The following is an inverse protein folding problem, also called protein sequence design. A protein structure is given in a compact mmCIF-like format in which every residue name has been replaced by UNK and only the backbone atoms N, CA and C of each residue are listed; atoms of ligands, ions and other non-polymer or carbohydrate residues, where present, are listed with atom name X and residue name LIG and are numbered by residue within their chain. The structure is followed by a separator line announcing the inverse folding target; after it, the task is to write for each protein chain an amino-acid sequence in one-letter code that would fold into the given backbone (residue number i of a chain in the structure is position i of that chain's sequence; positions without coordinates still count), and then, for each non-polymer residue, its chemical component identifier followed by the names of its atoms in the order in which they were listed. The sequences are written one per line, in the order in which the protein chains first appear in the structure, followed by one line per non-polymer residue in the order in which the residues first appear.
data_IF_472242027033
#
_entry.id   IF_472242027033
#
_cell.length_a   1.000
_cell.length_b   1.000
_cell.length_c   1.000
_cell.angle_alpha   90.00
_cell.angle_beta   90.00
_cell.angle_gamma   90.00
#
_symmetry.space_group_name_H-M   'P 1'
#
loop_
_entity.id
_entity.type
_entity.pdbx_description
1 polymer ?
#
# COMPACT_ATOMS: atom_id res chain seq x y z
N UNK A 1 -16.20 14.83 -36.41
CA UNK A 1 -15.57 15.71 -35.66
C UNK A 1 -14.99 14.34 -34.44
N UNK A 2 -14.21 13.65 -34.40
CA UNK A 2 -13.61 12.83 -33.36
C UNK A 2 -13.16 13.62 -32.19
N UNK A 3 -13.76 13.28 -30.85
CA UNK A 3 -13.09 14.17 -29.67
C UNK A 3 -11.75 13.14 -29.18
N UNK A 4 -10.51 14.12 -29.41
CA UNK A 4 -9.56 13.10 -28.81
C UNK A 4 -9.33 13.33 -27.25
N UNK A 5 -9.60 12.24 -26.48
CA UNK A 5 -9.14 12.34 -24.93
C UNK A 5 -7.87 12.54 -25.07
N UNK A 6 -7.04 12.46 -23.67
CA UNK A 6 -5.78 12.93 -23.35
C UNK A 6 -4.98 11.37 -23.34
N UNK A 7 -4.13 11.42 -24.41
CA UNK A 7 -2.99 9.85 -24.54
C UNK A 7 -2.88 8.81 -23.42
N UNK A 8 -2.39 9.79 -22.02
CA UNK A 8 -2.57 8.51 -21.28
C UNK A 8 -3.27 8.20 -20.29
N UNK A 9 -4.36 8.59 -20.30
CA UNK A 9 -5.78 8.20 -19.73
C UNK A 9 -5.95 7.00 -20.77
N UNK A 10 -5.86 7.30 -21.96
CA UNK A 10 -6.46 5.62 -22.68
C UNK A 10 -5.30 4.64 -22.29
N UNK A 11 -4.50 4.79 -21.25
CA UNK A 11 -2.97 3.88 -21.55
C UNK A 11 -3.64 3.27 -19.93
N UNK A 12 -4.08 3.98 -19.63
CA UNK A 12 -4.54 3.27 -18.17
C UNK A 12 -5.94 3.01 -17.65
N UNK A 13 -6.21 1.31 -17.48
CA UNK A 13 -7.76 0.66 -17.22
C UNK A 13 -8.23 1.30 -15.78
N UNK A 14 -9.44 0.72 -15.56
CA UNK A 14 -9.99 0.78 -14.06
C UNK A 14 -9.30 -0.28 -13.28
N UNK A 15 -9.01 0.03 -11.80
CA UNK A 15 -8.35 -1.01 -11.36
C UNK A 15 -8.61 -2.92 -11.40
N UNK A 16 -8.04 -3.50 -11.99
CA UNK A 16 -8.77 -4.91 -11.86
C UNK A 16 -8.86 -5.44 -10.23
N UNK A 17 -8.76 -5.01 -9.43
CA UNK A 17 -8.94 -5.51 -8.47
C UNK A 17 -9.97 -4.54 -8.15
N UNK A 18 -10.67 -3.95 -8.03
CA UNK A 18 -12.01 -3.20 -8.13
C UNK A 18 -12.89 -4.29 -9.07
N UNK A 19 -12.71 -4.46 -9.92
CA UNK A 19 -13.65 -4.94 -11.22
C UNK A 19 -13.36 -6.49 -10.87
N UNK A 20 -12.83 -6.97 -9.89
CA UNK A 20 -13.11 -8.25 -9.23
C UNK A 20 -13.74 -8.73 -8.37
N UNK A 21 -13.64 -7.64 -6.97
CA UNK A 21 -14.92 -7.14 -5.94
C UNK A 21 -15.87 -6.58 -6.61
N UNK A 22 -16.30 -5.66 -7.86
CA UNK A 22 -17.46 -6.04 -7.87
C UNK A 22 -18.36 -7.39 -8.21
N UNK A 23 -17.80 -7.82 -9.08
CA UNK A 23 -17.97 -9.07 -9.54
C UNK A 23 -18.05 -10.50 -8.49
N UNK A 24 -17.32 -10.13 -7.23
CA UNK A 24 -17.65 -10.77 -6.38
C UNK A 24 -18.93 -10.40 -5.64
N UNK A 25 -18.76 -9.59 -5.80
CA UNK A 25 -20.19 -8.53 -4.94
C UNK A 25 -21.53 -9.02 -5.33
N UNK A 26 -21.07 -9.21 -6.55
CA UNK A 26 -22.89 -9.27 -7.62
C UNK A 26 -22.97 -11.44 -7.52
N UNK A 27 -21.73 -11.97 -6.96
CA UNK A 27 -22.14 -13.23 -7.22
C UNK A 27 -22.97 -13.57 -5.57
N UNK A 28 -24.09 -14.02 -6.21
CA UNK A 28 -25.13 -14.68 -4.70
C UNK A 28 -24.54 -15.76 -4.10
N UNK A 29 -24.09 -15.61 -2.55
CA UNK A 29 -23.41 -16.42 -1.90
C UNK A 29 -22.04 -16.53 -1.40
N UNK A 30 -21.22 -15.95 -2.79
CA UNK A 30 -19.61 -15.93 -2.43
C UNK A 30 -19.46 -15.05 -1.17
N UNK A 31 -17.74 -15.94 -0.76
CA UNK A 31 -17.41 -15.31 0.78
C UNK A 31 -16.21 -14.53 -0.35
N UNK A 32 -16.35 -13.33 -0.27
CA UNK A 32 -14.99 -12.10 -0.39
C UNK A 32 -14.18 -12.13 0.35
N UNK A 33 -12.87 -12.52 -0.08
CA UNK A 33 -11.14 -12.28 0.91
C UNK A 33 -10.78 -10.98 -0.50
N UNK A 34 -11.34 -10.98 -0.77
CA UNK A 34 -10.49 -9.74 -1.88
C UNK A 34 -9.83 -8.22 -1.27
N UNK A 35 -10.52 -7.49 -0.46
CA UNK A 35 -10.24 -6.11 -0.50
C UNK A 35 -9.40 -6.52 0.88
N UNK A 36 -8.29 -5.20 1.24
CA UNK A 36 -7.67 -4.93 1.82
C UNK A 36 -8.05 -3.77 2.98
N UNK A 37 -9.24 -3.81 3.38
CA UNK A 37 -10.14 -3.25 4.48
C UNK A 37 -9.98 -3.92 5.95
N UNK A 38 -9.40 -3.84 7.19
CA UNK A 38 -10.03 -4.19 8.28
C UNK A 38 -11.37 -4.50 8.66
N UNK A 39 -12.06 -5.19 9.47
CA UNK A 39 -12.39 -5.76 9.84
C UNK A 39 -13.26 -5.11 10.93
N UNK A 40 -12.06 -4.23 11.29
CA UNK A 40 -12.38 -3.61 12.71
C UNK A 40 -13.10 -2.29 12.51
N UNK A 41 -13.71 -1.79 13.74
CA UNK A 41 -14.38 -0.92 14.04
C UNK A 41 -12.76 0.61 14.61
N UNK A 42 -13.09 1.76 13.79
CA UNK A 42 -12.20 2.64 14.34
C UNK A 42 -12.39 2.71 15.59
N UNK A 43 -11.04 2.91 16.50
CA UNK A 43 -10.95 3.48 17.91
C UNK A 43 -12.01 4.55 18.43
N UNK A 44 -12.53 3.99 19.17
CA UNK A 44 -13.63 4.71 20.06
C UNK A 44 -13.66 5.91 20.07
N UNK A 45 -12.03 6.50 20.74
CA UNK A 45 -11.77 7.91 21.05
C UNK A 45 -11.64 8.26 20.15
N UNK A 46 -10.84 7.97 18.75
CA UNK A 46 -10.60 8.48 17.44
C UNK A 46 -12.35 9.05 17.05
N UNK A 47 -12.88 8.32 17.08
CA UNK A 47 -14.97 8.57 16.77
C UNK A 47 -15.08 9.86 17.41
N UNK A 48 -14.98 9.79 18.88
CA UNK A 48 -15.55 10.78 20.01
C UNK A 48 -14.71 12.06 19.79
N UNK A 49 -13.19 12.19 19.03
CA UNK A 49 -12.71 13.19 19.06
C UNK A 49 -12.94 13.99 17.83
N UNK A 50 -13.68 13.17 16.70
CA UNK A 50 -13.88 14.13 15.41
C UNK A 50 -15.31 14.29 15.64
N UNK A 51 -16.37 13.96 16.32
CA UNK A 51 -17.56 14.24 16.54
C UNK A 51 -17.36 15.53 17.76
N UNK A 52 -16.84 15.57 18.80
CA UNK A 52 -16.32 17.28 19.46
C UNK A 52 -16.06 17.93 18.26
N UNK A 53 -15.04 17.31 17.74
CA UNK A 53 -14.61 18.80 16.09
C UNK A 53 -15.80 19.17 15.60
N UNK A 54 -16.58 18.50 15.19
CA UNK A 54 -17.63 18.60 14.48
C UNK A 54 -19.29 19.77 15.72
N UNK A 55 -18.88 19.50 16.85
CA UNK A 55 -19.82 20.45 17.97
C UNK A 55 -19.09 21.39 18.40
N UNK A 56 -17.94 21.71 18.22
CA UNK A 56 -17.25 23.21 18.03
C UNK A 56 -17.01 23.60 16.93
N UNK A 57 -17.51 23.02 16.01
CA UNK A 57 -17.89 23.79 14.57
C UNK A 57 -16.49 23.87 13.93
N UNK A 58 -15.84 23.09 13.99
CA UNK A 58 -14.59 23.49 13.07
C UNK A 58 -14.89 22.11 11.85
N UNK A 59 -15.27 23.21 10.72
CA UNK A 59 -15.74 22.69 9.91
C UNK A 59 -15.47 23.51 8.68
N UNK A 60 -14.56 24.98 9.03
CA UNK A 60 -13.91 25.43 7.50
C UNK A 60 -12.43 25.24 7.25
N UNK A 61 -11.95 25.96 6.13
CA UNK A 61 -10.92 25.25 5.07
C UNK A 61 -9.40 25.51 6.43
N UNK A 62 -8.74 24.58 6.80
CA UNK A 62 -8.02 24.92 6.95
C UNK A 62 -6.68 25.01 6.34
N UNK A 63 -5.58 25.75 6.83
CA UNK A 63 -4.29 25.33 5.82
C UNK A 63 -3.90 24.24 5.11
N UNK A 64 -3.38 24.39 3.93
CA UNK A 64 -3.25 23.36 2.71
C UNK A 64 -2.86 22.33 3.04
N UNK A 65 -1.59 22.20 4.01
CA UNK A 65 -0.81 20.90 4.17
C UNK A 65 -1.38 20.68 5.52
N UNK A 66 -2.26 21.00 6.05
CA UNK A 66 -2.56 20.50 7.45
C UNK A 66 -3.00 21.66 8.19
N UNK A 67 -3.22 21.66 9.64
CA UNK A 67 -3.25 22.77 11.07
C UNK A 67 -1.35 22.56 11.23
N UNK A 68 -0.62 23.44 11.98
CA UNK A 68 0.48 23.19 12.16
C UNK A 68 0.74 22.03 13.65
N UNK A 69 0.09 22.57 14.01
CA UNK A 69 -0.73 21.45 15.25
C UNK A 69 -0.36 20.06 15.30
N UNK A 70 -1.41 19.75 13.96
CA UNK A 70 -1.41 18.28 13.23
C UNK A 70 0.24 17.67 12.63
N UNK A 71 0.58 19.05 11.65
CA UNK A 71 1.93 18.58 11.38
C UNK A 71 3.37 18.25 12.58
N UNK A 72 2.88 18.40 13.62
CA UNK A 72 4.00 18.74 14.80
C UNK A 72 3.57 17.75 15.47
N UNK A 73 2.13 16.71 15.16
CA UNK A 73 2.12 15.81 15.95
C UNK A 73 2.39 14.05 15.31
N UNK A 74 2.26 14.71 13.71
CA UNK A 74 2.88 13.68 13.33
C UNK A 74 4.50 13.80 12.84
N UNK A 75 4.98 14.48 13.29
CA UNK A 75 6.51 14.67 13.37
C UNK A 75 7.22 14.53 14.35
N UNK A 76 6.30 14.67 15.39
CA UNK A 76 6.79 14.46 16.82
C UNK A 76 6.36 12.38 16.74
N UNK A 77 5.39 11.71 16.27
CA UNK A 77 5.13 10.87 16.40
C UNK A 77 6.13 9.84 15.72
N UNK A 78 6.56 10.55 14.45
CA UNK A 78 7.63 9.78 13.83
C UNK A 78 9.09 9.84 14.14
N UNK A 79 9.17 10.64 14.95
CA UNK A 79 11.04 10.93 15.66
C UNK A 79 10.41 10.06 16.84
N UNK A 80 9.59 9.69 17.58
CA UNK A 80 9.32 8.98 19.01
C UNK A 80 9.41 7.52 18.76
N UNK A 81 8.54 7.15 17.70
CA UNK A 81 8.18 5.51 17.34
C UNK A 81 9.43 5.12 16.32
N UNK A 82 9.43 5.84 15.33
CA UNK A 82 10.52 5.29 13.91
C UNK A 82 11.75 6.02 13.95
N UNK A 83 12.42 6.68 14.57
CA UNK A 83 13.42 7.67 14.51
C UNK A 83 13.59 8.63 13.08
N UNK A 84 12.46 8.69 12.46
CA UNK A 84 12.07 9.66 11.56
C UNK A 84 12.31 11.23 12.13
N UNK A 85 13.35 12.12 11.86
CA UNK A 85 13.21 13.22 12.51
C UNK A 85 13.29 14.26 11.08
N UNK A 86 11.71 14.49 10.96
CA UNK A 86 11.31 15.76 9.91
C UNK A 86 10.78 17.19 10.70
N UNK A 87 10.98 18.36 10.33
CA UNK A 87 9.92 19.52 10.98
C UNK A 87 8.53 18.93 10.81
N UNK A 88 8.00 19.79 11.31
CA UNK A 88 6.28 20.26 11.05
C UNK A 88 5.92 20.74 9.88
N UNK A 89 7.00 21.17 9.04
CA UNK A 89 6.72 22.00 7.30
C UNK A 89 7.46 20.91 6.44
N UNK A 90 8.02 19.99 6.71
CA UNK A 90 8.72 18.63 5.82
C UNK A 90 7.36 17.59 6.19
N UNK A 91 6.30 17.79 6.90
CA UNK A 91 5.21 17.20 6.30
C UNK A 91 4.25 17.68 6.09
N UNK A 92 3.33 17.22 5.09
CA UNK A 92 2.33 17.19 4.42
C UNK A 92 0.56 16.41 4.29
N UNK A 93 -0.18 16.47 5.06
CA UNK A 93 -1.28 15.44 4.97
C UNK A 93 -2.10 16.11 3.58
N UNK A 94 -3.04 14.01 3.70
CA UNK A 94 -3.12 14.19 2.41
C UNK A 94 -4.38 12.91 2.56
N UNK A 95 -5.17 13.03 1.35
CA UNK A 95 -6.60 12.31 1.39
C UNK A 95 -5.86 10.88 1.56
N UNK A 96 -5.34 9.65 1.88
CA UNK A 96 -4.74 8.69 2.43
C UNK A 96 -3.32 8.85 1.41
N UNK A 97 -2.72 8.11 1.82
CA UNK A 97 -1.60 7.70 0.98
C UNK A 97 -2.00 7.62 -0.85
N UNK A 98 -3.12 7.72 -1.27
CA UNK A 98 -3.12 7.64 -2.35
C UNK A 98 -3.10 8.38 -3.14
N UNK A 99 -3.52 9.49 -2.55
CA UNK A 99 -3.27 11.11 -3.16
C UNK A 99 -1.71 11.42 -2.37
N UNK A 100 -1.26 10.70 -1.42
CA UNK A 100 0.60 10.97 -1.37
C UNK A 100 1.06 10.59 -2.37
N UNK A 101 0.95 9.73 -2.63
CA UNK A 101 1.13 8.48 -4.26
C UNK A 101 1.63 9.55 -5.57
N UNK A 102 0.04 9.99 -5.67
CA UNK A 102 -0.09 10.54 -6.91
C UNK A 102 0.51 12.52 -7.09
N UNK A 103 0.06 13.02 -5.68
CA UNK A 103 0.73 13.91 -5.78
C UNK A 103 2.28 14.05 -5.54
N UNK A 104 3.03 12.98 -4.88
CA UNK A 104 4.81 13.10 -5.09
C UNK A 104 5.18 12.42 -6.20
N UNK A 105 4.29 11.79 -7.54
CA UNK A 105 4.80 11.07 -8.49
C UNK A 105 5.10 11.92 -9.24
N UNK A 106 3.38 13.02 -9.35
CA UNK A 106 3.45 13.66 -9.93
C UNK A 106 4.78 14.95 -9.91
N UNK A 107 4.94 15.49 -8.88
CA UNK A 107 5.57 16.65 -8.61
C UNK A 107 7.41 16.29 -8.67
N UNK A 108 7.25 14.84 -9.29
CA UNK A 108 8.64 14.40 -9.72
C UNK A 108 9.05 14.05 -11.19
N UNK A 109 7.83 13.34 -11.89
CA UNK A 109 8.16 12.59 -12.99
C UNK A 109 7.90 13.91 -14.18
N UNK A 110 8.74 13.89 -15.35
CA UNK A 110 8.15 14.50 -16.49
C UNK A 110 8.30 12.99 -17.57
N UNK A 111 7.12 13.40 -18.76
CA UNK A 111 7.14 12.37 -19.58
C UNK A 111 8.11 11.96 -19.79
N UNK A 112 8.28 10.52 -20.43
CA UNK A 112 9.49 9.65 -20.66
C UNK A 112 10.53 9.33 -19.60
N UNK A 113 10.75 9.45 -18.06
CA UNK A 113 11.01 9.25 -17.16
C UNK A 113 10.78 7.78 -16.93
N UNK A 114 11.67 7.03 -15.72
CA UNK A 114 11.81 5.68 -15.65
C UNK A 114 11.22 5.38 -14.11
N UNK A 115 10.37 5.13 -13.60
CA UNK A 115 10.45 4.29 -12.30
C UNK A 115 10.05 3.01 -12.44
N UNK A 116 11.14 2.39 -11.17
CA UNK A 116 11.52 1.22 -10.84
C UNK A 116 10.25 0.63 -10.07
N UNK A 117 9.60 -0.25 -10.07
CA UNK A 117 8.73 -0.75 -9.40
C UNK A 117 8.96 -2.33 -9.25
N UNK A 118 9.40 -2.92 -8.37
CA UNK A 118 9.46 -4.36 -7.83
C UNK A 118 7.92 -5.04 -7.78
N UNK A 119 8.13 -5.78 -8.42
CA UNK A 119 6.94 -6.52 -8.37
C UNK A 119 6.84 -7.89 -8.03
N UNK A 120 5.63 -8.46 -7.34
CA UNK A 120 4.32 -7.81 -7.30
C UNK A 120 4.47 -6.68 -6.81
N UNK A 121 3.33 -6.10 -6.99
CA UNK A 121 3.31 -4.21 -6.69
C UNK A 121 1.93 -4.28 -6.52
N UNK A 122 1.55 -3.10 -5.45
CA UNK A 122 -0.33 -2.57 -5.91
C UNK A 122 -0.10 -1.87 -7.11
N UNK A 123 -1.19 -1.77 -8.39
CA UNK A 123 -1.36 -1.62 -9.38
C UNK A 123 -1.50 0.02 -9.48
N UNK A 124 -1.77 0.77 -8.27
CA UNK A 124 -1.48 2.48 -8.60
C UNK A 124 -0.41 3.43 -8.72
N UNK A 125 0.41 2.25 -8.47
CA UNK A 125 1.81 2.74 -8.81
C UNK A 125 2.62 3.19 -10.51
N UNK A 126 1.98 2.15 -11.20
CA UNK A 126 2.08 1.70 -12.72
C UNK A 126 0.80 2.85 -12.86
N UNK A 127 -0.68 3.09 -12.60
CA UNK A 127 -1.18 3.92 -12.93
C UNK A 127 -0.89 5.12 -12.99
N UNK A 128 -0.19 5.56 -12.29
CA UNK A 128 -0.02 7.16 -11.71
C UNK A 128 1.56 7.39 -12.61
N UNK A 129 2.21 6.55 -12.62
CA UNK A 129 3.59 6.86 -13.76
C UNK A 129 2.94 6.62 -15.47
N UNK A 130 1.98 5.77 -15.39
CA UNK A 130 1.42 6.14 -17.19
C UNK A 130 0.59 7.46 -16.94
N UNK A 131 -0.34 7.82 -16.12
CA UNK A 131 -1.02 8.89 -16.18
C UNK A 131 -0.09 10.14 -16.44
N UNK A 132 0.90 9.69 -16.26
CA UNK A 132 2.30 11.13 -15.87
C UNK A 132 3.13 11.08 -17.26
N UNK A 133 2.58 9.97 -18.15
CA UNK A 133 3.63 10.00 -19.48
C UNK A 133 5.04 9.46 -18.99
N UNK A 134 4.83 8.86 -17.89
CA UNK A 134 6.19 8.58 -17.54
C UNK A 134 5.98 6.52 -18.00
N UNK A 135 7.29 6.24 -17.78
CA UNK A 135 7.25 4.89 -17.96
C UNK A 135 7.33 3.81 -16.84
N UNK A 136 6.90 2.78 -16.48
CA UNK A 136 6.97 1.94 -15.02
C UNK A 136 8.10 0.71 -16.04
N UNK A 137 9.28 0.74 -15.07
CA UNK A 137 9.92 -0.54 -15.30
C UNK A 137 10.02 -1.59 -14.18
N UNK A 138 9.55 -2.87 -14.86
CA UNK A 138 8.84 -4.04 -13.38
C UNK A 138 10.26 -4.39 -13.13
N UNK A 139 10.67 -4.60 -12.21
CA UNK A 139 11.81 -5.46 -11.23
C UNK A 139 10.78 -6.95 -10.66
N UNK A 140 11.13 -7.68 -11.21
CA UNK A 140 10.32 -9.23 -11.01
C UNK A 140 11.28 -9.49 -9.40
N UNK A 141 10.79 -10.00 -8.20
CA UNK A 141 10.76 -10.49 -6.86
C UNK A 141 10.52 -11.52 -6.54
N UNK A 142 9.54 -12.13 -7.19
CA UNK A 142 8.97 -13.66 -6.85
C UNK A 142 9.92 -14.78 -6.87
N UNK A 143 11.00 -15.01 -7.18
CA UNK A 143 12.05 -15.44 -7.65
C UNK A 143 13.06 -15.71 -6.38
N UNK A 144 12.98 -14.41 -5.81
CA UNK A 144 14.02 -14.08 -4.95
C UNK A 144 13.38 -13.78 -3.49
N UNK A 145 12.33 -14.74 -3.04
CA UNK A 145 11.41 -14.41 -1.63
C UNK A 145 11.13 -13.60 -1.37
N UNK A 146 10.72 -12.61 -2.46
CA UNK A 146 10.08 -10.85 -3.00
C UNK A 146 11.25 -9.65 -2.30
N UNK A 147 12.73 -10.35 -2.33
CA UNK A 147 13.92 -9.38 -1.34
C UNK A 147 14.05 -8.66 -3.47
N UNK A 148 14.82 -7.94 -3.15
CA UNK A 148 15.56 -7.08 -4.07
C UNK A 148 16.61 -7.25 -4.46
N UNK A 149 17.21 -7.78 -5.37
CA UNK A 149 18.88 -8.72 -6.30
C UNK A 149 19.25 -7.51 -6.78
N UNK A 150 20.07 -6.82 -5.80
CA UNK A 150 20.70 -5.33 -6.11
C UNK A 150 21.75 -5.53 -7.57
N UNK A 151 22.04 -6.71 -7.81
CA UNK A 151 22.56 -6.39 -9.69
C UNK A 151 21.23 -6.54 -10.47
N UNK A 152 20.00 -6.95 -10.49
CA UNK A 152 18.87 -6.78 -11.16
C UNK A 152 18.54 -5.23 -11.02
N UNK A 153 18.45 -4.83 -9.57
CA UNK A 153 18.76 -3.12 -9.58
C UNK A 153 19.34 -2.45 -10.25
N UNK A 154 20.49 -2.82 -9.95
CA UNK A 154 21.54 -1.82 -10.87
C UNK A 154 21.28 -1.96 -12.87
N UNK A 155 21.22 -3.18 -13.50
CA UNK A 155 20.44 -3.29 -14.65
C UNK A 155 19.76 -3.19 -14.85
N UNK A 156 18.48 -2.31 -13.73
CA UNK A 156 16.97 -1.79 -14.47
C UNK A 156 17.69 -0.10 -14.68
N UNK A 157 18.41 0.05 -14.15
CA UNK A 157 18.84 1.47 -13.56
C UNK A 157 19.29 2.05 -14.96
N UNK A 158 18.59 2.57 -15.83
CA UNK A 158 19.05 3.59 -16.81
C UNK A 158 19.16 5.35 -16.61
N UNK A 159 20.06 6.21 -17.49
CA UNK A 159 19.68 7.55 -17.30
C UNK A 159 18.25 8.44 -17.38
N UNK A 160 17.32 7.62 -17.92
CA UNK A 160 15.68 7.97 -17.36
C UNK A 160 15.45 7.32 -16.29
N UNK A 161 15.90 6.50 -15.30
CA UNK A 161 15.54 6.42 -13.98
C UNK A 161 15.65 7.38 -13.37
N UNK A 162 14.17 7.95 -13.14
CA UNK A 162 13.90 9.15 -11.60
C UNK A 162 13.38 8.61 -10.80
N UNK A 163 13.13 7.63 -10.17
CA UNK A 163 12.63 6.74 -9.13
C UNK A 163 12.44 5.76 -9.21
N UNK A 164 12.18 5.10 -7.90
CA UNK A 164 11.98 3.80 -7.39
C UNK A 164 10.89 4.10 -6.36
N UNK A 165 9.91 2.83 -6.57
CA UNK A 165 8.68 2.28 -5.19
C UNK A 165 8.99 1.60 -4.31
N UNK A 166 9.59 1.62 -3.07
CA UNK A 166 9.74 0.60 -2.19
C UNK A 166 8.27 0.22 -1.03
N UNK A 167 7.77 -0.79 -1.62
CA UNK A 167 6.81 -1.02 -0.24
C UNK A 167 7.22 -2.35 0.83
N UNK A 168 6.97 -1.65 1.88
CA UNK A 168 7.25 -3.10 3.02
C UNK A 168 6.72 -2.39 4.45
N UNK A 169 5.94 -3.15 4.46
CA UNK A 169 5.39 -4.84 4.02
C UNK A 169 4.55 -4.50 2.85
N UNK A 170 4.86 -5.44 2.15
CA UNK A 170 4.40 -5.67 0.95
C UNK A 170 2.75 -6.01 0.25
N UNK A 171 2.39 -5.26 -0.02
CA UNK A 171 0.67 -5.42 -1.09
C UNK A 171 1.07 -6.24 -2.30
N UNK A 172 1.12 -7.42 -3.06
CA UNK A 172 0.51 -8.48 -2.60
C UNK A 172 0.82 -9.22 -1.18
N UNK A 173 2.40 -9.33 -1.63
CA UNK A 173 2.74 -10.87 -0.75
C UNK A 173 2.83 -10.76 1.01
N UNK A 174 2.96 -9.70 1.39
CA UNK A 174 3.42 -9.32 3.04
C UNK A 174 4.17 -9.86 3.56
N UNK A 175 5.60 -9.65 2.42
CA UNK A 175 6.86 -9.51 2.35
C UNK A 175 7.46 -8.12 3.12
N UNK A 176 8.61 -8.28 4.06
CA UNK A 176 9.39 -6.86 4.54
C UNK A 176 10.47 -7.07 4.01
N UNK A 177 11.31 -6.31 3.19
CA UNK A 177 12.11 -6.02 3.19
C UNK A 177 13.31 -6.40 4.26
N UNK A 178 14.51 -7.60 3.95
CA UNK A 178 15.52 -7.70 5.08
C UNK A 178 16.50 -6.34 5.04
N UNK A 179 17.21 -6.39 6.58
CA UNK A 179 18.39 -5.16 6.74
C UNK A 179 19.19 -5.09 5.12
N UNK A 180 19.33 -6.43 5.35
CA UNK A 180 20.58 -6.72 3.92
C UNK A 180 20.06 -6.39 2.50
N UNK A 181 18.95 -6.60 2.46
CA UNK A 181 18.32 -6.14 1.20
C UNK A 181 18.41 -4.34 1.27
N UNK A 182 17.80 -3.52 2.02
CA UNK A 182 17.82 -2.47 2.05
C UNK A 182 19.29 -1.70 1.75
N UNK A 183 20.54 -2.48 3.04
CA UNK A 183 21.26 -1.93 2.74
C UNK A 183 22.17 -2.08 1.15
N UNK A 184 21.92 -3.30 0.61
CA UNK A 184 22.38 -3.67 -0.93
C UNK A 184 22.09 -2.75 -1.85
N UNK A 185 20.04 -1.93 -1.97
CA UNK A 185 19.78 -1.10 -2.52
C UNK A 185 19.98 0.00 -2.08
N UNK A 186 20.78 0.78 -0.82
CA UNK A 186 21.19 1.84 -0.73
C UNK A 186 22.57 2.17 -1.15
N UNK A 187 23.22 0.80 -1.08
CA UNK A 187 24.46 0.82 -2.14
C UNK A 187 24.60 0.76 -3.63
N UNK A 188 23.91 0.54 -3.89
CA UNK A 188 22.78 0.80 -5.55
C UNK A 188 22.99 2.29 -5.74
N UNK A 189 22.08 2.89 -5.29
CA UNK A 189 21.22 4.42 -5.24
C UNK A 189 21.83 5.58 -4.51
N UNK A 190 22.67 5.23 -3.11
CA UNK A 190 23.62 6.11 -3.11
C UNK A 190 24.17 7.00 -4.15
N UNK A 191 24.62 6.75 -4.26
CA UNK A 191 25.25 7.71 -5.67
C UNK A 191 24.65 8.42 -6.70
N UNK A 192 23.32 8.44 -6.57
CA UNK A 192 22.26 8.48 -8.09
C UNK A 192 21.44 9.68 -7.79
N UNK A 193 21.02 9.88 -8.57
CA UNK A 193 20.03 11.26 -8.83
C UNK A 193 18.59 10.42 -8.85
N UNK A 194 18.57 9.60 -7.68
CA UNK A 194 17.03 8.88 -8.01
C UNK A 194 16.05 8.74 -6.79
N UNK A 195 15.21 9.40 -7.00
CA UNK A 195 14.22 9.19 -5.68
C UNK A 195 13.37 8.12 -5.20
N UNK A 196 13.47 7.77 -4.14
CA UNK A 196 13.09 6.53 -3.43
C UNK A 196 11.20 7.05 -2.66
N UNK A 197 10.67 6.59 -3.19
CA UNK A 197 9.21 6.59 -2.80
C UNK A 197 9.40 5.26 -1.93
N UNK A 198 9.11 5.74 -0.26
CA UNK A 198 8.69 4.52 0.30
C UNK A 198 7.45 4.82 1.22
N UNK A 199 6.47 3.54 0.55
CA UNK A 199 5.22 3.35 0.78
C UNK A 199 5.05 2.39 2.19
N UNK A 200 5.19 3.08 3.32
CA UNK A 200 6.03 2.53 4.67
C UNK A 200 4.01 2.62 4.86
N UNK A 201 2.63 2.28 4.57
CA UNK A 201 1.28 2.38 4.50
C UNK A 201 0.96 1.17 5.90
N UNK A 202 1.95 0.14 5.67
CA UNK A 202 1.80 -1.06 6.17
C UNK A 202 2.84 -1.80 7.66
N UNK A 203 3.68 -0.35 7.72
CA UNK A 203 4.64 -0.34 9.02
C UNK A 203 4.22 -0.84 10.31
N UNK A 204 3.33 -0.27 10.48
CA UNK A 204 2.17 -0.83 12.06
C UNK A 204 1.89 -2.14 12.15
N UNK A 205 2.07 -2.81 10.94
CA UNK A 205 1.58 -3.90 11.06
C UNK A 205 2.19 -5.15 10.59
N UNK A 206 3.57 -4.78 11.36
CA UNK A 206 5.13 -6.08 11.38
C UNK A 206 4.50 -7.47 12.69
N UNK A 207 5.16 -8.69 11.93
CA UNK A 207 4.86 -9.42 12.69
C UNK A 207 6.27 -9.81 13.11
N UNK A 208 7.62 -9.39 12.35
CA UNK A 208 9.13 -9.86 12.41
C UNK A 208 9.42 -8.55 13.69
N UNK A 209 10.53 -9.16 14.42
CA UNK A 209 11.14 -8.21 15.95
C UNK A 209 12.54 -6.88 15.08
N UNK A 210 12.87 -7.24 13.93
CA UNK A 210 13.67 -6.57 13.01
C UNK A 210 13.36 -6.14 11.88
N UNK A 211 12.30 -5.11 12.09
CA UNK A 211 11.69 -4.23 10.31
C UNK A 211 12.62 -3.26 10.72
N UNK A 212 12.95 -2.77 9.25
CA UNK A 212 13.64 -1.39 8.88
C UNK A 212 12.69 -1.19 7.53
N UNK A 213 12.69 0.46 7.48
CA UNK A 213 12.69 1.14 6.56
C UNK A 213 13.57 1.58 5.87
N UNK A 214 13.60 1.77 4.35
CA UNK A 214 14.16 2.78 3.79
C UNK A 214 14.63 3.57 3.98
N UNK A 215 13.37 4.75 4.41
CA UNK A 215 13.53 5.91 5.13
C UNK A 215 14.28 5.96 6.46
N UNK A 216 14.83 5.40 6.84
CA UNK A 216 16.12 5.53 7.94
C UNK A 216 17.35 5.71 7.25
N UNK A 217 17.92 5.44 5.78
CA UNK A 217 18.80 6.15 5.46
C UNK A 217 18.83 7.66 4.97
N UNK A 218 19.69 8.27 6.16
CA UNK A 218 19.60 9.58 6.49
C UNK A 218 20.73 10.48 5.33
N UNK A 219 21.59 9.84 4.61
CA UNK A 219 22.30 10.55 4.05
C UNK A 219 21.77 10.36 2.85
N UNK A 220 20.64 9.64 2.18
CA UNK A 220 19.79 9.66 1.29
C UNK A 220 18.40 10.62 1.42
N UNK A 221 18.31 11.43 2.32
CA UNK A 221 17.01 11.94 3.03
C UNK A 221 16.49 12.89 2.08
N UNK A 222 17.68 14.05 1.23
CA UNK A 222 17.25 15.03 0.29
C UNK A 222 16.39 14.11 -0.86
N UNK A 223 16.28 12.67 -1.16
CA UNK A 223 15.54 12.24 -2.45
C UNK A 223 14.31 10.93 -1.99
N UNK A 224 14.45 10.95 -0.55
CA UNK A 224 13.62 10.13 0.12
C UNK A 224 12.15 10.78 0.28
N UNK A 225 10.86 10.23 0.09
CA UNK A 225 9.58 10.79 0.08
C UNK A 225 9.28 9.31 0.81
N UNK A 226 8.74 9.84 2.27
CA UNK A 226 7.94 8.62 2.86
C UNK A 226 6.43 8.47 3.06
N UNK A 227 5.90 7.46 2.69
CA UNK A 227 3.79 7.71 3.06
C UNK A 227 3.70 7.01 3.50
N UNK A 228 3.00 7.59 4.56
CA UNK A 228 1.78 7.35 5.45
C UNK A 228 0.41 7.05 5.38
N UNK A 229 -0.31 5.83 5.80
CA UNK A 229 -1.48 6.33 5.91
C UNK A 229 -2.09 6.05 7.37
N UNK A 230 -2.89 6.83 8.02
CA UNK A 230 -4.14 6.32 8.63
C UNK A 230 -5.21 5.17 8.89
N UNK A 231 -5.41 4.82 7.34
CA UNK A 231 -6.58 3.62 6.98
C UNK A 231 -6.50 1.43 7.88
N UNK A 232 -4.79 1.86 8.06
CA UNK A 232 -4.70 0.46 8.11
C UNK A 232 -4.70 0.21 9.62
N UNK A 233 -3.61 0.82 10.12
CA UNK A 233 -3.49 0.05 11.66
C UNK A 233 -5.00 0.87 12.21
N UNK A 234 -6.06 1.79 12.09
CA UNK A 234 -6.69 2.44 12.75
C UNK A 234 -7.97 2.02 12.08
N UNK A 235 -8.18 1.29 11.26
CA UNK A 235 -9.35 0.70 10.76
C UNK A 235 -10.04 2.27 10.25
N UNK A 236 -9.02 2.99 9.54
CA UNK A 236 -9.94 4.49 8.98
C UNK A 236 -9.84 4.56 7.23
N UNK A 237 -10.11 3.58 7.03
CA UNK A 237 -10.09 3.18 5.45
C UNK A 237 -11.01 4.39 4.49
N UNK A 238 -12.14 4.43 5.47
CA UNK A 238 -13.17 5.43 4.97
C UNK A 238 -12.75 6.82 5.54
N UNK A 239 -12.11 7.24 5.88
CA UNK A 239 -11.51 8.81 6.67
C UNK A 239 -10.52 9.58 5.67
N UNK A 240 -10.54 8.66 4.56
CA UNK A 240 -9.94 9.08 3.49
C UNK A 240 -8.28 10.09 4.53
N UNK A 241 -7.69 9.66 4.91
CA UNK A 241 -6.51 10.16 5.45
C UNK A 241 -5.01 9.80 5.79
N UNK A 242 -4.08 10.45 5.30
CA UNK A 242 -2.85 10.28 5.14
C UNK A 242 -1.75 11.16 5.48
N UNK A 243 -0.51 10.80 4.90
CA UNK A 243 0.33 12.05 5.04
C UNK A 243 1.53 11.38 4.31
N UNK A 244 2.61 12.76 4.16
CA UNK A 244 3.76 11.99 3.10
C UNK A 244 4.81 13.07 3.95
N UNK A 245 5.96 12.92 3.86
CA UNK A 245 7.47 13.88 4.68
C UNK A 245 7.90 13.37 3.69
N UNK A 246 9.32 14.56 3.50
CA UNK A 246 10.13 15.00 2.37
C UNK A 246 10.82 16.04 3.09
N UNK A 247 11.99 16.39 2.72
CA UNK A 247 12.88 17.15 2.76
C UNK A 247 11.84 19.03 2.15
N UNK A 248 12.20 19.91 2.82
CA UNK A 248 11.12 20.85 2.45
C UNK A 248 11.10 21.60 1.04
N UNK A 249 12.02 21.36 0.21
CA UNK A 249 12.10 21.86 -0.83
C UNK A 249 11.32 20.49 -2.22
N UNK A 250 11.00 19.46 -1.93
CA UNK A 250 10.03 18.33 -2.32
C UNK A 250 8.41 18.59 -1.62
N UNK A 251 8.79 19.08 -0.32
CA UNK A 251 6.89 19.18 -0.21
C UNK A 251 6.94 20.15 -1.03
N UNK A 252 7.74 21.16 -0.89
CA UNK A 252 6.98 22.60 -1.79
C UNK A 252 6.44 22.24 -3.10
N UNK A 253 6.98 21.27 -3.64
CA UNK A 253 6.29 20.42 -4.65
C UNK A 253 5.21 20.23 -4.85
N UNK A 254 5.13 18.89 -3.94
CA UNK A 254 4.23 17.72 -3.78
C UNK A 254 2.97 18.52 -3.20
N UNK A 255 2.93 19.74 -3.04
CA UNK A 255 1.67 20.96 -2.19
C UNK A 255 1.09 21.78 -3.13
N UNK A 256 2.02 21.79 -4.48
CA UNK A 256 1.42 22.15 -5.63
C UNK A 256 0.51 21.22 -6.47
N UNK A 257 0.44 20.21 -5.97
CA UNK A 257 -0.39 19.26 -6.43
C UNK A 257 -1.44 18.77 -5.70
N UNK A 258 -1.22 18.76 -4.51
CA UNK A 258 -1.83 18.61 -3.39
C UNK A 258 -3.01 19.94 -3.55
N UNK A 259 -2.78 21.17 -3.43
CA UNK A 259 -3.23 22.63 -3.37
C UNK A 259 -4.90 22.58 -4.72
N UNK A 260 -3.96 21.68 -5.81
CA UNK A 260 -5.14 22.35 -6.82
C UNK A 260 -5.83 20.73 -7.47
N UNK A 261 -5.51 19.69 -6.15
CA UNK A 261 -6.45 18.52 -6.63
C UNK A 261 -7.28 18.63 -5.52
N UNK A 262 -7.03 18.62 -4.36
CA UNK A 262 -8.20 18.85 -2.74
C UNK A 262 -8.21 19.66 -1.90
N UNK A 263 -7.25 20.95 -2.69
CA UNK A 263 -6.86 22.41 -1.20
C UNK A 263 -6.53 21.93 -0.18
N UNK A 264 -7.19 20.97 1.05
CA UNK A 264 -6.87 20.89 1.88
C UNK A 264 -7.83 19.28 2.45
N UNK A 265 -7.42 19.26 3.54
CA UNK A 265 -7.85 17.68 4.37
C UNK A 265 -9.34 18.71 5.47
N UNK A 266 -10.08 17.57 5.15
CA UNK A 266 -11.06 18.49 6.37
C UNK A 266 -10.51 18.44 7.75
N UNK A 267 -10.76 19.33 8.41
CA UNK A 267 -10.88 20.20 9.51
C UNK A 267 -10.60 19.22 10.44
N UNK A 268 -12.01 18.38 11.16
CA UNK A 268 -12.39 17.71 11.84
C UNK A 268 -11.96 16.24 11.88
N UNK A 269 -11.63 15.74 10.72
CA UNK A 269 -10.53 14.52 10.67
C UNK A 269 -9.52 14.53 11.35
N UNK A 270 -8.16 15.87 11.16
CA UNK A 270 -7.45 16.04 11.63
C UNK A 270 -7.22 16.31 12.88
N UNK A 271 -8.37 16.58 13.76
CA UNK A 271 -8.40 16.43 15.09
C UNK A 271 -8.66 14.78 16.06
N UNK A 272 -9.06 14.19 15.06
CA UNK A 272 -9.23 12.89 15.66
C UNK A 272 -8.34 11.88 14.97
N UNK A 273 -6.90 12.36 13.67
CA UNK A 273 -5.43 11.74 13.84
C UNK A 273 -4.54 12.02 14.70
N UNK A 274 -4.74 13.26 15.75
CA UNK A 274 -4.02 13.14 16.52
C UNK A 274 -4.10 12.35 18.06
N UNK A 275 -5.54 12.17 18.15
CA UNK A 275 -6.38 10.92 18.98
C UNK A 275 -5.44 9.88 18.59
N UNK A 276 -5.50 9.13 17.03
CA UNK A 276 -5.24 8.12 16.51
C UNK A 276 -3.73 7.94 16.40
N UNK A 277 -2.66 8.67 16.42
CA UNK A 277 -1.35 8.92 17.03
C UNK A 277 -1.17 8.52 18.30
N UNK A 278 -1.87 8.74 19.31
CA UNK A 278 -1.63 8.32 20.46
C UNK A 278 -2.64 6.94 21.41
N UNK A 279 -3.03 6.19 20.03
CA UNK A 279 -3.79 5.12 20.20
C UNK A 279 -3.08 4.11 20.12
N UNK A 280 -2.47 2.82 20.87
CA UNK A 280 -2.00 1.68 20.67
C UNK A 280 -2.66 0.54 19.69
N UNK A 281 -1.77 0.53 18.66
CA UNK A 281 -2.17 -1.10 17.55
C UNK A 281 -1.87 -2.37 18.18
N UNK A 282 -1.18 -2.79 19.43
CA UNK A 282 -0.38 -3.79 19.75
C UNK A 282 -1.88 -5.13 19.68
N UNK A 283 -2.71 -5.01 20.00
CA UNK A 283 -4.26 -5.58 20.02
C UNK A 283 -4.61 -5.89 18.23
N UNK A 284 -4.42 -5.07 17.67
CA UNK A 284 -4.38 -5.19 15.59
C UNK A 284 -3.72 -5.64 15.32
N UNK A 285 -2.04 -5.75 15.86
CA UNK A 285 -1.12 -6.57 15.20
C UNK A 285 -1.08 -8.12 15.73
N UNK A 286 -1.66 -8.07 17.03
CA UNK A 286 -1.62 -9.55 17.30
C UNK A 286 -2.99 -10.24 17.12
N UNK A 287 -4.03 -9.61 16.89
CA UNK A 287 -5.35 -10.01 15.99
C UNK A 287 -4.66 -10.42 14.56
N UNK A 288 -4.32 -10.03 13.90
CA UNK A 288 -3.64 -9.76 12.27
C UNK A 288 -2.81 -10.90 12.43
N UNK A 289 -1.43 -10.91 13.40
CA UNK A 289 -0.56 -11.85 13.50
C UNK A 289 -1.49 -13.38 13.31
N UNK A 290 -2.80 -13.64 14.70
CA UNK A 290 -3.15 -14.67 14.65
C UNK A 290 -4.37 -15.54 13.43
N UNK A 291 -4.38 -14.35 12.56
CA UNK A 291 -5.17 -14.14 11.49
C UNK A 291 -4.49 -14.74 10.66
N UNK A 292 -3.18 -14.63 10.14
CA UNK A 292 -1.93 -14.64 9.15
C UNK A 292 -1.88 -16.16 9.46
N UNK A 293 -1.36 -16.87 11.09
CA UNK A 293 -0.76 -18.40 11.32
C UNK A 293 -2.00 -19.00 10.76
N UNK A 294 -3.56 -18.63 10.92
CA UNK A 294 -4.29 -19.26 10.82
C UNK A 294 -4.63 -19.68 9.35
N UNK A 295 -4.53 -18.79 8.80
CA UNK A 295 -4.59 -18.68 7.20
C UNK A 295 -3.53 -19.46 6.49
N UNK A 296 -2.22 -19.26 6.87
CA UNK A 296 -1.42 -19.85 6.33
C UNK A 296 -1.11 -20.95 7.12
N UNK A 297 -0.99 -21.32 8.05
CA UNK A 297 -1.33 -22.92 8.32
C UNK A 297 -2.11 -23.65 7.44
N UNK A 298 -3.78 -23.22 7.19
CA UNK A 298 -4.83 -24.28 6.45
C UNK A 298 -4.53 -23.83 5.25
N UNK A 299 -3.74 -22.88 4.29
CA UNK A 299 -3.12 -22.72 3.18
C UNK A 299 -2.07 -24.32 2.83
N UNK A 300 -1.44 -24.51 3.63
CA UNK A 300 -0.03 -25.03 3.78
C UNK A 300 -0.48 -26.48 4.28
N UNK A 301 -1.94 -27.11 4.86
CA UNK A 301 -1.89 -27.96 5.16
C UNK A 301 -2.95 -28.37 3.63
N UNK A 302 -3.07 -27.94 2.54
CA UNK A 302 -4.03 -27.85 1.51
C UNK A 302 -2.76 -27.92 -0.01
N UNK A 303 -1.35 -28.02 0.79
CA UNK A 303 -0.42 -28.34 -0.51
C UNK A 303 -0.67 -26.90 -1.27
N UNK A 304 -0.81 -25.98 -0.99
CA UNK A 304 -0.62 -24.67 -1.44
C UNK A 304 0.51 -24.09 -1.39
N UNK A 305 1.64 -23.32 -2.06
CA UNK A 305 2.68 -22.90 -2.19
C UNK A 305 2.76 -21.54 -1.57
N UNK A 306 2.79 -20.79 -1.03
CA UNK A 306 2.65 -19.56 -0.09
C UNK A 306 4.58 -19.30 0.64
N UNK A 307 4.64 -18.52 0.60
CA UNK A 307 5.65 -17.55 1.65
C UNK A 307 4.59 -17.00 2.70
N UNK A 308 5.63 -17.29 4.04
CA UNK A 308 4.72 -16.80 5.27
C UNK A 308 4.77 -15.45 5.27
N UNK A 309 3.55 -14.44 5.62
CA UNK A 309 3.30 -13.14 5.42
C UNK A 309 4.09 -12.68 7.07
N UNK A 310 5.30 -11.74 6.61
CA UNK A 310 5.82 -11.00 7.84
C UNK A 310 5.58 -9.68 8.07
N UNK A 311 4.14 -8.93 7.46
CA UNK A 311 3.35 -8.03 7.81
C UNK A 311 2.60 -7.75 6.96
N UNK A 312 1.63 -6.84 7.44
CA UNK A 312 0.19 -6.24 6.26
C UNK A 312 -1.09 -7.30 6.60
N UNK A 313 -1.66 -7.71 5.68
CA UNK A 313 -2.50 -8.73 6.33
C UNK A 313 -3.10 -9.37 4.53
N UNK A 314 -1.82 -9.98 3.86
CA UNK A 314 -2.22 -10.91 2.31
C UNK A 314 -1.68 -12.26 2.28
N UNK A 315 -2.17 -13.13 1.48
CA UNK A 315 -1.92 -14.12 1.04
C UNK A 315 -0.96 -13.81 -0.52
N UNK A 316 0.12 -14.62 -0.94
CA UNK A 316 -0.06 -14.05 -2.05
C UNK A 316 0.43 -15.42 -2.86
N UNK A 317 -0.13 -16.38 -3.29
CA UNK A 317 -0.87 -18.05 -3.60
C UNK A 317 -0.18 -17.96 -4.77
N UNK A 318 1.09 -19.39 -5.04
CA UNK A 318 1.39 -20.06 -5.98
C UNK A 318 0.37 -20.32 -6.57
N UNK A 319 -0.12 -20.71 -8.12
CA UNK A 319 -1.19 -21.26 -8.66
C UNK A 319 -0.75 -22.14 -10.06
N UNK A 320 0.62 -21.76 -10.12
CA UNK A 320 1.17 -22.04 -11.66
C UNK A 320 0.91 -23.61 -11.48
N UNK A 321 1.09 -24.45 -10.55
CA UNK A 321 0.61 -26.15 -10.79
C UNK A 321 -0.46 -26.50 -11.42
N UNK A 322 -1.52 -25.62 -11.36
CA UNK A 322 -2.79 -25.58 -12.07
C UNK A 322 -2.66 -25.33 -13.60
N UNK A 323 -1.96 -25.20 -14.19
CA UNK A 323 -1.91 -24.88 -15.41
C UNK A 323 -2.97 -23.75 -16.07
N UNK A 324 -3.42 -22.72 -15.30
CA UNK A 324 -4.62 -21.68 -15.16
C UNK A 324 -3.76 -20.88 -15.64
N UNK A 325 -4.36 -18.87 -15.99
CA UNK A 325 -3.73 -17.89 -15.86
C UNK A 325 -4.52 -17.82 -14.41
N UNK A 326 -4.22 -16.71 -13.70
CA UNK A 326 -4.30 -16.05 -12.55
C UNK A 326 -6.16 -15.47 -12.84
N UNK A 327 -6.47 -15.51 -13.66
CA UNK A 327 -7.66 -14.50 -13.95
C UNK A 327 -8.66 -15.51 -14.11
N UNK A 328 -8.70 -16.74 -14.90
CA UNK A 328 -9.25 -17.77 -15.20
C UNK A 328 -8.94 -18.54 -13.89
N UNK A 329 -8.41 -18.87 -13.03
CA UNK A 329 -8.30 -19.30 -12.50
C UNK A 329 -9.28 -18.98 -11.19
N UNK A 330 -9.17 -17.42 -10.97
CA UNK A 330 -10.12 -16.99 -9.82
C UNK A 330 -10.68 -16.64 -10.41
N UNK A 331 -11.60 -16.60 -11.88
CA UNK A 331 -12.67 -16.76 -12.08
C UNK A 331 -13.80 -17.86 -11.91
N UNK A 332 -13.01 -19.47 -12.11
CA UNK A 332 -13.58 -21.00 -12.41
C UNK A 332 -13.61 -20.90 -10.17
N UNK A 333 -13.24 -20.54 -9.47
CA UNK A 333 -13.07 -20.53 -7.95
C UNK A 333 -14.15 -19.98 -7.59
N UNK A 334 -14.61 -18.78 -7.80
CA UNK A 334 -15.68 -17.55 -7.69
C UNK A 334 -16.94 -18.62 -8.23
N UNK A 335 -17.10 -19.27 -9.28
CA UNK A 335 -18.33 -19.70 -10.33
C UNK A 335 -18.31 -21.07 -9.14
N UNK A 336 -17.66 -21.95 -8.87
CA UNK A 336 -17.18 -22.90 -8.48
C UNK A 336 -17.32 -23.33 -6.98
N UNK A 337 -16.39 -22.12 -6.56
CA UNK A 337 -15.86 -22.51 -5.08
C UNK A 337 -16.99 -21.48 -4.33
N UNK A 338 -17.43 -20.52 -4.94
CA UNK A 338 -17.81 -19.21 -4.51
C UNK A 338 -16.93 -18.75 -3.32
N UNK A 339 -15.80 -18.30 -3.95
CA UNK A 339 -15.10 -17.28 -3.09
C UNK A 339 -14.03 -16.28 -4.36
N UNK A 340 -13.88 -15.34 -3.51
CA UNK A 340 -13.27 -14.22 -4.37
C UNK A 340 -12.22 -13.82 -3.96
N UNK A 341 -11.13 -13.89 -4.69
CA UNK A 341 -9.78 -13.75 -4.78
C UNK A 341 -9.26 -12.85 -5.94
N UNK A 342 -8.20 -12.48 -5.63
CA UNK A 342 -7.59 -11.12 -6.51
C UNK A 342 -6.39 -11.93 -7.60
N UNK A 343 -6.50 -12.06 -9.26
CA UNK A 343 -5.84 -12.49 -9.50
C UNK A 343 -4.26 -11.90 -10.03
N UNK A 344 -3.32 -12.73 -9.83
CA UNK A 344 -2.04 -12.17 -9.43
C UNK A 344 -0.91 -11.03 -10.65
N UNK A 345 -2.01 -11.52 -11.79
CA UNK A 345 -1.73 -10.32 -13.07
C UNK A 345 -2.20 -8.83 -12.58
N UNK A 346 -3.12 -8.69 -11.39
CA UNK A 346 -3.43 -7.37 -11.29
C UNK A 346 -2.28 -6.82 -10.19
N UNK A 347 -1.51 -7.20 -9.96
CA UNK A 347 -0.68 -7.27 -9.34
C UNK A 347 1.08 -7.03 -10.54
N UNK A 348 1.03 -6.91 -11.51
CA UNK A 348 2.35 -7.57 -12.23
C UNK A 348 2.87 -9.02 -12.54
N UNK A 349 2.27 -10.10 -11.70
CA UNK A 349 2.55 -11.49 -11.77
C UNK A 349 1.89 -12.62 -11.78
N UNK A 350 2.27 -12.92 -12.71
CA UNK A 350 1.04 -13.80 -13.30
C UNK A 350 1.13 -15.45 -12.54
N UNK A 351 0.62 -16.12 -12.37
CA UNK A 351 0.49 -17.66 -11.96
C UNK A 351 -0.20 -17.19 -10.52
N UNK A 352 -0.18 -16.50 -9.84
CA UNK A 352 -0.65 -16.12 -8.64
C UNK A 352 -1.73 -15.74 -8.23
N UNK A 353 -2.48 -15.88 -7.06
CA UNK A 353 -3.54 -14.89 -6.58
C UNK A 353 -3.38 -14.56 -4.84
N UNK A 354 -4.06 -13.37 -4.60
CA UNK A 354 -3.99 -12.71 -4.32
C UNK A 354 -5.35 -12.95 -3.00
N UNK A 355 -5.29 -13.40 -1.59
CA UNK A 355 -6.33 -13.62 -0.40
C UNK A 355 -5.76 -12.58 0.74
N UNK A 356 -6.97 -11.90 1.04
CA UNK A 356 -6.73 -10.37 2.27
C UNK A 356 -7.29 -11.51 3.45
N UNK A 357 -6.73 -11.40 4.34
CA UNK A 357 -6.77 -12.30 5.54
C UNK A 357 -7.16 -11.20 6.99
N UNK A 358 -7.69 -9.75 6.77
CA UNK A 358 -8.62 -8.94 7.34
C UNK A 358 -10.21 -8.77 7.93
N UNK A 359 -10.47 -10.20 7.45
CA UNK A 359 -12.12 -10.36 7.27
C UNK A 359 -11.69 -11.29 8.82
N UNK A 360 -13.19 -11.51 9.53
CA UNK A 360 -13.81 -12.18 10.37
C UNK A 360 -13.38 -13.34 10.20
N UNK A 361 -13.00 -14.16 11.82
CA UNK A 361 -12.59 -15.38 11.95
C UNK A 361 -13.47 -16.11 11.31
N UNK A 362 -14.97 -15.93 11.59
CA UNK A 362 -15.62 -16.97 10.20
C UNK A 362 -15.58 -16.45 8.82
N UNK A 363 -15.79 -15.55 8.10
CA UNK A 363 -15.59 -15.47 7.17
C UNK A 363 -14.32 -16.45 6.52
N UNK A 364 -13.09 -15.99 7.15
CA UNK A 364 -11.75 -16.79 6.68
C UNK A 364 -11.96 -18.47 7.13
N UNK A 365 -12.61 -18.58 7.81
CA UNK A 365 -12.84 -20.35 7.78
C UNK A 365 -13.52 -20.62 7.06
N UNK A 366 -14.87 -20.23 6.45
CA UNK A 366 -16.06 -20.34 5.58
C UNK A 366 -15.21 -20.26 4.08
N UNK A 367 -14.27 -19.07 3.91
CA UNK A 367 -13.64 -19.00 2.39
C UNK A 367 -12.44 -20.47 2.17
N UNK A 368 -11.35 -20.20 3.71
CA UNK A 368 -10.67 -21.54 3.79
C UNK A 368 -11.31 -23.21 3.22
N UNK A 369 -12.49 -23.09 4.08
CA UNK A 369 -12.67 -24.61 3.61
C UNK A 369 -13.52 -24.86 2.46
N UNK A 370 -13.98 -23.24 1.52
CA UNK A 370 -14.46 -23.45 0.11
C UNK A 370 -13.37 -23.51 -1.22
N UNK A 371 -11.99 -22.88 -0.67
CA UNK A 371 -10.97 -23.09 -1.47
C UNK A 371 -10.41 -24.65 -1.85
N UNK A 372 -10.43 -25.32 -0.03
CA UNK A 372 -9.85 -26.79 0.20
C UNK A 372 -10.69 -27.51 -0.61
N UNK A 373 -11.92 -27.28 -0.82
CA UNK A 373 -13.26 -27.93 -1.35
C UNK A 373 -12.78 -28.22 -2.74
N UNK A 374 -12.52 -26.75 -3.45
CA UNK A 374 -12.39 -26.20 -4.70
C UNK A 374 -10.78 -26.95 -5.29
N UNK A 375 -9.76 -26.65 -5.00
CA UNK A 375 -9.06 -27.43 -5.21
C UNK A 375 -8.98 -28.72 -4.81
N UNK A 376 -9.68 -29.39 -4.39
CA UNK A 376 -9.72 -30.90 -4.38
C UNK A 376 -10.36 -31.60 -5.58
N UNK A 377 -10.81 -30.43 -6.28
CA UNK A 377 -11.78 -30.68 -7.38
C UNK A 377 -11.10 -30.62 -8.90
N UNK A 378 -9.81 -30.24 -8.83
CA UNK A 378 -8.45 -29.80 -9.80
C UNK A 378 -7.53 -31.04 -9.78
#
# INVERSE_FOLDING_TARGET
MELVLNENVTQVQLSGIRRFTYLVRATPGACALTIGEPDLDTPAAVKEAAKAALDDNDTHYPPGNGYPWMQAAVAKYEAERHGLHYAPEEVILTVGATEALFASLSAILNPGDEVIIPTPAFGLYEAIVRLRGAVPVYLPTEHNGYQIDPAELERAITPKTKAIVLTSPNNPSGAVYSKETLDAVHAVLVDKPIFVLCDDVYRSLVYVEDYHSFSEYTDMRDRIIVIQSFSKPYAMTGWRIGYCMADAPIIDRIQIFHQYSVVSIPSFVQRACVTALETEVDDVVALFRKRRDYVYQRLTDMGLSVQEPQGAFYMFIDIRKYGMDSETFCVKMLKEGLVGLIPGIHFGTEGYMRLSYCYSDADLKEGLDRIEKFIKTL
#
